data_IF_986516304121
#
_entry.id   IF_986516304121
#
_cell.length_a   1.000
_cell.length_b   1.000
_cell.length_c   1.000
_cell.angle_alpha   90.00
_cell.angle_beta   90.00
_cell.angle_gamma   90.00
#
_symmetry.space_group_name_H-M   'P 1'
#
loop_
_entity.id
_entity.type
_entity.pdbx_description
1 polymer ?
#
# COMPACT_ATOMS: atom_id res chain seq x y z
N UNK A 1 21.12 29.60 44.48
CA UNK A 1 22.22 29.13 42.96
C UNK A 1 21.60 27.50 43.18
N UNK A 2 20.49 26.88 42.30
CA UNK A 2 20.33 26.13 41.94
C UNK A 2 20.14 25.73 40.79
N UNK A 3 21.03 24.63 40.27
CA UNK A 3 21.33 23.95 39.23
C UNK A 3 20.27 23.51 38.32
N UNK A 4 20.59 23.84 37.00
CA UNK A 4 19.16 23.50 35.92
C UNK A 4 20.34 22.13 35.49
N UNK A 5 20.40 20.71 35.84
CA UNK A 5 20.63 19.77 34.94
C UNK A 5 19.76 19.64 33.99
N UNK A 6 20.52 19.74 33.08
CA UNK A 6 19.84 19.83 31.52
C UNK A 6 20.28 18.17 31.53
N UNK A 7 19.15 17.74 31.16
CA UNK A 7 18.83 16.04 30.47
C UNK A 7 18.96 16.00 29.24
N UNK A 8 20.89 16.23 29.28
CA UNK A 8 20.94 15.73 27.76
C UNK A 8 20.46 14.20 27.37
N UNK A 9 19.65 13.86 26.52
CA UNK A 9 19.36 12.37 26.00
C UNK A 9 19.82 12.37 25.06
N UNK A 10 21.08 11.89 24.99
CA UNK A 10 21.90 11.32 23.88
C UNK A 10 21.08 10.05 23.31
N UNK A 11 20.21 9.88 22.13
CA UNK A 11 19.76 9.10 21.75
C UNK A 11 20.77 8.35 20.80
N UNK A 12 21.37 7.52 20.71
CA UNK A 12 22.35 6.75 20.56
C UNK A 12 21.51 6.41 19.19
N UNK A 13 21.79 6.60 18.13
CA UNK A 13 21.06 6.12 16.91
C UNK A 13 21.15 4.72 16.40
N UNK A 14 20.99 3.89 16.53
CA UNK A 14 21.25 2.55 16.42
C UNK A 14 21.04 2.52 14.19
N UNK A 15 22.28 2.81 13.90
CA UNK A 15 22.37 2.62 12.57
C UNK A 15 21.31 1.36 12.14
N UNK A 16 20.35 1.39 11.58
CA UNK A 16 19.47 0.52 11.27
C UNK A 16 20.07 -0.10 9.57
N UNK A 17 21.19 -0.72 9.42
CA UNK A 17 21.25 -1.12 8.04
C UNK A 17 19.93 -1.36 7.15
N UNK A 18 19.37 -0.51 6.86
CA UNK A 18 18.28 -0.60 5.98
C UNK A 18 18.45 -1.49 4.57
N UNK A 19 17.96 -2.75 4.54
CA UNK A 19 18.91 -4.15 3.38
C UNK A 19 18.91 -3.16 2.42
N UNK A 20 19.71 -2.90 1.14
CA UNK A 20 19.69 -2.94 0.13
C UNK A 20 18.05 -2.56 -0.91
N UNK A 21 17.28 -2.01 -1.08
CA UNK A 21 15.98 -2.21 -1.54
C UNK A 21 16.15 -3.10 -2.27
N UNK A 22 15.83 -4.71 -2.58
CA UNK A 22 15.54 -5.46 -3.78
C UNK A 22 15.40 -4.48 -4.97
N UNK A 23 15.84 -4.36 -6.06
CA UNK A 23 15.35 -3.95 -7.01
C UNK A 23 14.14 -4.62 -7.69
N UNK A 24 13.12 -3.71 -7.85
CA UNK A 24 11.44 -4.14 -7.99
C UNK A 24 11.86 -4.47 -9.28
N UNK A 25 11.70 -5.23 -9.82
CA UNK A 25 11.34 -6.58 -11.11
C UNK A 25 10.44 -5.12 -11.82
N UNK A 26 10.37 -4.56 -12.35
CA UNK A 26 9.95 -3.80 -13.38
C UNK A 26 8.58 -4.94 -13.99
N UNK A 27 7.19 -4.82 -12.97
CA UNK A 27 6.50 -5.86 -13.72
C UNK A 27 6.19 -4.30 -14.72
N UNK A 28 5.60 -5.88 -15.92
CA UNK A 28 4.45 -5.34 -16.94
C UNK A 28 3.43 -4.29 -16.19
N UNK A 29 3.25 -2.82 -16.85
CA UNK A 29 2.34 -1.88 -16.08
C UNK A 29 1.04 -2.50 -16.97
N UNK A 30 0.29 -2.75 -15.38
CA UNK A 30 -1.36 -3.40 -15.82
C UNK A 30 -2.00 -2.36 -15.44
N UNK A 31 -2.40 -2.06 -16.59
CA UNK A 31 -3.37 -0.59 -17.10
C UNK A 31 -4.76 -1.24 -17.28
N UNK A 32 -5.56 -0.70 -16.83
CA UNK A 32 -7.17 -1.18 -17.34
C UNK A 32 -7.45 0.30 -17.78
N UNK A 33 -7.98 -0.06 -19.50
CA UNK A 33 -9.19 1.33 -19.56
C UNK A 33 -10.29 1.02 -19.46
N UNK A 34 -10.53 1.81 -18.40
CA UNK A 34 -12.48 1.34 -17.95
C UNK A 34 -13.34 1.59 -18.83
N UNK A 35 -13.64 2.57 -19.59
CA UNK A 35 -14.04 2.91 -20.34
C UNK A 35 -14.04 2.89 -21.83
N UNK A 36 -12.51 2.67 -22.01
CA UNK A 36 -12.60 2.19 -23.91
C UNK A 36 -12.79 3.71 -24.28
N UNK A 37 -11.98 4.74 -23.79
CA UNK A 37 -12.23 6.52 -24.35
C UNK A 37 -10.58 6.33 -24.55
N UNK A 38 -9.81 5.55 -24.50
CA UNK A 38 -8.56 5.63 -24.47
C UNK A 38 -7.82 6.58 -23.87
N UNK A 39 -8.05 7.29 -22.77
CA UNK A 39 -7.79 8.24 -21.79
C UNK A 39 -8.08 7.63 -20.21
N UNK A 40 -9.65 7.26 -19.74
CA UNK A 40 -9.79 6.64 -18.43
C UNK A 40 -9.06 5.55 -18.20
N UNK A 41 -8.21 5.45 -17.36
CA UNK A 41 -7.48 4.45 -16.97
C UNK A 41 -7.02 4.26 -15.52
N UNK A 42 -7.29 2.83 -14.61
CA UNK A 42 -6.60 2.27 -13.79
C UNK A 42 -5.32 1.83 -13.73
N UNK A 43 -4.09 2.28 -13.12
CA UNK A 43 -2.70 1.95 -13.72
C UNK A 43 -1.80 1.05 -12.09
N UNK A 44 -1.97 0.21 -11.75
CA UNK A 44 -0.95 -0.63 -10.93
C UNK A 44 0.55 0.12 -10.81
N UNK A 45 0.96 1.20 -9.63
CA UNK A 45 2.17 1.92 -9.84
C UNK A 45 2.99 0.66 -8.71
N UNK A 46 2.30 0.15 -8.04
CA UNK A 46 3.02 -0.56 -6.90
C UNK A 46 2.43 -1.42 -6.05
N UNK A 47 3.06 -2.58 -5.39
CA UNK A 47 2.30 -2.88 -4.42
C UNK A 47 3.60 -3.70 -2.94
N UNK A 48 3.21 -3.53 -2.28
CA UNK A 48 3.77 -4.36 -0.88
C UNK A 48 3.45 -5.42 -0.43
N UNK A 49 3.60 -6.70 0.21
CA UNK A 49 3.13 -7.68 0.35
C UNK A 49 2.27 -8.77 -0.95
N UNK A 50 2.01 -10.02 -0.25
CA UNK A 50 1.57 -10.78 -1.19
C UNK A 50 0.79 -11.72 -0.19
N UNK A 51 0.00 -12.87 -0.99
CA UNK A 51 -0.83 -13.87 0.22
C UNK A 51 -0.11 -14.62 0.52
N UNK A 52 1.57 -14.41 0.84
CA UNK A 52 2.46 -15.39 1.48
C UNK A 52 2.41 -14.42 3.09
N UNK A 53 2.20 -13.04 2.68
CA UNK A 53 1.92 -12.12 3.77
C UNK A 53 1.08 -12.22 4.59
N UNK A 54 -0.21 -12.11 4.06
CA UNK A 54 -1.32 -12.35 4.75
C UNK A 54 -1.60 -13.88 5.25
N UNK A 55 -0.94 -14.89 4.92
CA UNK A 55 -1.08 -16.33 5.91
C UNK A 55 -0.34 -16.17 7.07
N UNK A 56 1.23 -15.45 6.71
CA UNK A 56 2.08 -15.76 7.82
C UNK A 56 1.46 -14.25 8.71
N UNK A 57 0.91 -13.30 8.66
CA UNK A 57 0.16 -12.42 9.34
C UNK A 57 -0.73 -12.90 10.35
N UNK A 58 -2.10 -13.93 10.01
CA UNK A 58 -2.56 -14.90 10.70
C UNK A 58 -2.07 -15.64 11.49
N UNK A 59 -0.59 -16.31 10.73
CA UNK A 59 -0.12 -17.79 11.56
C UNK A 59 1.03 -17.01 12.68
N UNK A 60 0.86 -15.75 12.89
CA UNK A 60 1.97 -15.28 13.72
C UNK A 60 1.48 -15.45 15.65
N UNK A 61 -0.15 -15.64 15.48
CA UNK A 61 -0.61 -15.75 17.01
C UNK A 61 0.32 -17.47 17.27
N UNK A 62 0.09 -18.33 16.61
CA UNK A 62 0.89 -19.63 16.81
C UNK A 62 2.47 -19.56 16.39
N UNK A 63 2.91 -18.61 16.27
CA UNK A 63 4.24 -18.78 16.44
C UNK A 63 5.01 -19.03 15.20
N UNK A 64 4.23 -19.52 13.90
CA UNK A 64 4.17 -20.05 12.99
C UNK A 64 4.60 -19.29 11.50
N UNK A 65 6.16 -19.33 11.08
CA UNK A 65 5.86 -18.79 9.79
C UNK A 65 6.18 -19.69 8.43
N UNK A 66 5.52 -19.60 7.19
CA UNK A 66 5.68 -19.70 6.00
C UNK A 66 6.89 -19.83 4.58
N UNK A 67 7.27 -20.09 4.03
CA UNK A 67 8.53 -19.82 3.02
C UNK A 67 7.61 -19.80 1.50
N UNK A 68 6.89 -20.76 1.66
CA UNK A 68 5.89 -20.94 -0.06
C UNK A 68 4.24 -21.14 0.62
N UNK A 69 3.44 -20.75 -0.79
CA UNK A 69 2.04 -21.07 -0.32
C UNK A 69 1.70 -22.77 -0.37
N UNK A 70 0.93 -23.12 -0.11
CA UNK A 70 -0.38 -24.08 -0.31
C UNK A 70 -1.32 -24.32 -0.57
N UNK A 71 -2.31 -25.36 -1.20
CA UNK A 71 -3.78 -25.41 -1.40
C UNK A 71 -4.42 -24.94 -0.19
N UNK A 72 -4.08 -25.26 1.48
CA UNK A 72 -4.77 -24.91 2.40
C UNK A 72 -4.76 -23.42 2.72
N UNK A 73 -3.80 -22.64 2.28
CA UNK A 73 -3.57 -21.66 2.63
C UNK A 73 -4.00 -20.49 1.83
N UNK A 74 -4.67 -21.23 0.33
CA UNK A 74 -5.97 -20.43 -0.50
C UNK A 74 -7.36 -20.80 0.86
N UNK A 75 -7.51 -21.77 1.32
CA UNK A 75 -8.87 -21.65 1.79
C UNK A 75 -8.69 -20.87 3.16
N UNK A 76 -7.10 -20.85 3.64
CA UNK A 76 -7.39 -19.64 5.17
C UNK A 76 -7.65 -18.34 4.41
N UNK A 77 -7.22 -18.10 3.80
CA UNK A 77 -7.22 -16.82 3.24
C UNK A 77 -8.35 -16.34 2.75
N UNK A 78 -9.33 -17.42 1.88
CA UNK A 78 -10.90 -17.50 1.91
C UNK A 78 -11.61 -16.95 2.56
N UNK A 79 -11.23 -17.92 4.03
CA UNK A 79 -11.81 -18.15 5.82
C UNK A 79 -11.53 -16.95 6.19
N UNK A 80 -10.05 -15.98 6.19
CA UNK A 80 -10.41 -14.92 6.69
C UNK A 80 -10.89 -13.63 6.04
N UNK A 81 -11.22 -13.24 4.93
CA UNK A 81 -12.07 -12.85 4.28
C UNK A 81 -13.35 -12.99 4.73
N UNK A 82 -13.35 -13.71 4.42
CA UNK A 82 -15.38 -14.08 4.43
C UNK A 82 -15.78 -13.93 6.00
N UNK A 83 -14.91 -13.88 7.02
CA UNK A 83 -15.26 -13.87 8.12
C UNK A 83 -15.01 -12.17 9.00
N UNK A 84 -14.40 -11.37 7.74
CA UNK A 84 -13.63 -9.87 8.46
C UNK A 84 -12.87 -9.99 9.36
N UNK A 85 -11.89 -10.84 8.83
CA UNK A 85 -10.28 -10.66 10.27
C UNK A 85 -9.17 -9.68 8.81
N UNK A 86 -9.38 -8.44 8.75
CA UNK A 86 -9.26 -7.68 8.36
C UNK A 86 -7.51 -7.07 8.38
N UNK A 87 -7.38 -7.42 9.52
CA UNK A 87 -5.74 -7.13 9.95
C UNK A 87 -4.92 -7.63 9.15
N UNK A 88 -5.16 -8.99 9.17
CA UNK A 88 -3.99 -10.03 8.27
C UNK A 88 -4.05 -9.68 6.93
N UNK A 89 -4.99 -8.33 6.17
CA UNK A 89 -4.67 -7.91 4.65
C UNK A 89 -4.12 -6.47 4.84
N UNK A 90 -4.11 -5.73 5.98
CA UNK A 90 -3.66 -4.61 6.03
C UNK A 90 -2.26 -4.34 5.98
N UNK A 91 -1.22 -5.52 6.22
CA UNK A 91 0.11 -5.76 6.15
C UNK A 91 0.35 -5.76 4.53
N UNK A 92 -0.46 -5.48 3.59
CA UNK A 92 -0.60 -5.34 1.94
C UNK A 92 -0.60 -4.14 1.42
N UNK A 93 0.15 -3.38 0.95
CA UNK A 93 -0.16 -2.00 0.42
C UNK A 93 -0.22 -1.93 -0.78
N UNK A 94 -1.36 -1.38 -1.56
CA UNK A 94 -1.62 -1.33 -3.33
C UNK A 94 -1.59 0.55 -3.90
N UNK A 95 -0.28 0.87 -4.47
CA UNK A 95 -0.71 1.73 -5.26
C UNK A 95 -1.00 2.00 -6.39
N UNK A 96 -1.83 2.77 -6.37
CA UNK A 96 -2.65 3.02 -7.91
C UNK A 96 -2.68 4.52 -8.64
N UNK A 97 -2.78 4.49 -9.91
CA UNK A 97 -2.74 6.00 -10.38
C UNK A 97 -4.12 5.99 -11.10
N UNK A 98 -5.07 6.92 -10.88
CA UNK A 98 -6.00 7.01 -11.86
C UNK A 98 -6.15 7.95 -12.24
N UNK A 99 -6.73 7.97 -13.75
CA UNK A 99 -7.11 8.75 -14.84
C UNK A 99 -8.00 8.65 -15.04
N UNK A 100 -9.12 9.53 -14.77
CA UNK A 100 -10.73 9.50 -14.47
C UNK A 100 -11.72 10.60 -13.98
N UNK A 101 -12.70 10.58 -14.97
CA UNK A 101 -13.59 12.19 -14.97
C UNK A 101 -13.60 12.39 -13.17
N UNK A 102 -13.52 13.74 -13.44
CA UNK A 102 -14.11 14.49 -11.90
C UNK A 102 -15.24 13.87 -11.41
N UNK A 103 -16.34 13.60 -11.84
CA UNK A 103 -17.29 12.98 -11.30
C UNK A 103 -16.99 11.76 -10.61
N UNK A 104 -16.32 11.16 -10.79
CA UNK A 104 -15.88 9.88 -10.56
C UNK A 104 -14.83 10.16 -9.13
N UNK A 105 -13.83 10.39 -9.40
CA UNK A 105 -12.48 10.86 -8.29
C UNK A 105 -13.87 11.59 -7.50
N UNK A 106 -14.41 12.53 -7.19
CA UNK A 106 -15.15 13.07 -6.27
C UNK A 106 -15.61 12.10 -5.50
N UNK A 107 -16.51 11.39 -5.89
CA UNK A 107 -16.98 9.80 -5.38
C UNK A 107 -16.18 8.99 -4.69
N UNK A 108 -14.86 8.43 -5.47
CA UNK A 108 -13.46 8.10 -5.11
C UNK A 108 -13.60 8.39 -3.49
N UNK A 109 -13.03 10.00 -3.62
CA UNK A 109 -12.64 11.03 -2.59
C UNK A 109 -13.36 10.59 -1.29
N UNK A 110 -14.73 9.99 -1.12
CA UNK A 110 -15.58 9.69 -0.17
C UNK A 110 -14.87 8.31 0.65
N UNK A 111 -14.63 7.73 0.08
CA UNK A 111 -13.88 6.12 0.75
C UNK A 111 -12.53 6.51 1.47
N UNK A 112 -12.80 7.31 2.88
CA UNK A 112 -11.77 7.90 3.55
C UNK A 112 -10.74 7.06 4.14
N UNK A 113 -10.78 5.61 3.78
CA UNK A 113 -9.48 4.54 4.11
C UNK A 113 -8.06 4.87 3.07
N UNK A 114 -8.43 5.80 2.44
CA UNK A 114 -6.96 5.63 0.97
C UNK A 114 -6.60 6.91 1.56
N UNK A 115 -4.63 6.88 1.01
CA UNK A 115 -4.53 8.11 0.71
C UNK A 115 -4.05 8.45 -0.45
N UNK A 116 -4.22 10.06 -0.34
CA UNK A 116 -4.39 10.11 -1.66
C UNK A 116 -3.63 11.81 -2.10
N UNK A 117 -2.90 11.59 -3.45
CA UNK A 117 -2.06 12.64 -4.15
C UNK A 117 -2.79 12.67 -4.90
N UNK A 118 -2.81 14.02 -5.40
CA UNK A 118 -3.67 14.70 -6.88
C UNK A 118 -2.67 15.87 -7.42
N UNK A 119 -2.98 15.56 -8.72
CA UNK A 119 -2.08 16.77 -9.68
C UNK A 119 -2.97 18.12 -9.07
N UNK A 120 -2.19 19.33 -8.55
CA UNK A 120 -2.90 20.59 -8.62
C UNK A 120 -2.95 21.08 -9.62
N UNK A 121 -3.73 22.05 -9.76
CA UNK A 121 -4.25 22.51 -10.66
C UNK A 121 -3.69 24.21 -10.49
N UNK A 122 -2.94 24.39 -9.36
CA UNK A 122 -2.12 25.80 -8.99
C UNK A 122 -0.97 25.45 -9.43
N UNK A 123 -0.29 24.52 -9.50
CA UNK A 123 1.04 24.28 -9.86
C UNK A 123 1.63 23.72 -11.62
N UNK A 124 0.30 23.52 -12.19
CA UNK A 124 0.40 22.85 -13.58
C UNK A 124 -1.17 23.14 -14.30
N UNK A 125 -0.96 23.12 -15.61
CA UNK A 125 -1.65 22.72 -16.96
C UNK A 125 -1.62 22.54 -17.85
N UNK A 126 -0.49 21.20 -17.04
CA UNK A 126 0.19 20.42 -18.13
C UNK A 126 -1.33 19.05 -18.12
N UNK A 127 -1.79 18.64 -20.11
CA UNK A 127 -2.32 17.40 -19.75
C UNK A 127 -4.21 17.83 -19.08
N UNK A 128 -4.01 18.56 -19.39
CA UNK A 128 -5.70 18.85 -19.23
C UNK A 128 -6.80 18.66 -20.45
N UNK A 129 -6.77 17.22 -20.03
CA UNK A 129 -8.40 16.57 -20.96
C UNK A 129 -9.58 16.66 -20.21
N UNK A 130 -10.18 17.88 -21.57
CA UNK A 130 -11.68 18.23 -21.32
C UNK A 130 -12.79 16.92 -21.32
#
# INVERSE_FOLDING_TARGET
>A
MGDSKAYRTEREWVSVTVPKAVPFKKEEKRSIDVYGDGISCVELVEHMGSDLTIVNSARVSFGKHKEELDGRDRKLINYLAKHKHTSTFEHNVVTFRFTVPLYVRSQHHRHRTWSYNEISRRYTDVNINF
#
